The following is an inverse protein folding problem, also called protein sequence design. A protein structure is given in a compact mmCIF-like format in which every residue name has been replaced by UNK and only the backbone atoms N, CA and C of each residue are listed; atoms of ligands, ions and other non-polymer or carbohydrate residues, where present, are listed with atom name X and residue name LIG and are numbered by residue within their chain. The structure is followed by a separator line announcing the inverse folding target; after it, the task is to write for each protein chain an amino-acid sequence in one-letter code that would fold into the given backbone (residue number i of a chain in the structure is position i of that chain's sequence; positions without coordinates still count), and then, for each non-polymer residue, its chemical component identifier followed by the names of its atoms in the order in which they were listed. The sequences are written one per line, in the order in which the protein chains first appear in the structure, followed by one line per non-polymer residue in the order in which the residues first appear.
data_IF_130414427728
#
_entry.id   IF_130414427728
#
_cell.length_a   1.000
_cell.length_b   1.000
_cell.length_c   1.000
_cell.angle_alpha   90.00
_cell.angle_beta   90.00
_cell.angle_gamma   90.00
#
_symmetry.space_group_name_H-M   'P 1'
#
loop_
_entity.id
_entity.type
_entity.pdbx_description
1 polymer ?
#
# COMPACT_ATOMS: atom_id res chain seq x y z
N UNK A 1 -18.33 7.51 -17.34
CA UNK A 1 -17.65 6.12 -17.93
C UNK A 1 -17.51 4.95 -16.91
N UNK A 2 -17.57 4.26 -16.93
CA UNK A 2 -16.38 3.15 -15.95
C UNK A 2 -15.57 3.00 -15.87
N UNK A 3 -15.18 2.74 -14.50
CA UNK A 3 -13.64 2.60 -14.64
C UNK A 3 -13.30 1.29 -13.60
N UNK A 4 -12.41 0.30 -13.53
CA UNK A 4 -12.11 -0.79 -13.15
C UNK A 4 -10.85 -0.37 -12.29
N UNK A 5 -10.14 -0.70 -11.31
CA UNK A 5 -9.34 -0.40 -10.52
C UNK A 5 -8.49 -1.39 -10.31
N UNK A 6 -7.27 -2.15 -10.45
CA UNK A 6 -6.20 -2.77 -10.12
C UNK A 6 -5.42 -2.36 -9.07
N UNK A 7 -5.56 -3.30 -8.02
CA UNK A 7 -4.42 -3.16 -7.32
C UNK A 7 -3.79 -4.27 -6.54
N UNK A 8 -2.13 -4.38 -7.02
CA UNK A 8 -1.59 -5.43 -6.67
C UNK A 8 -0.77 -5.29 -5.39
N UNK A 9 -1.68 -5.87 -4.37
CA UNK A 9 -0.90 -5.44 -2.88
C UNK A 9 -0.02 -6.85 -2.72
N UNK A 10 1.44 -6.23 -2.90
CA UNK A 10 2.41 -7.05 -2.85
C UNK A 10 3.31 -7.20 -1.22
N UNK A 11 4.19 -8.13 -1.20
CA UNK A 11 4.65 -8.51 0.38
C UNK A 11 5.81 -6.90 -0.08
N UNK A 12 6.38 -6.46 -1.20
CA UNK A 12 7.72 -5.69 -1.04
C UNK A 12 6.97 -4.66 -1.16
N UNK A 13 6.60 -4.90 -3.01
CA UNK A 13 5.82 -3.46 -3.32
C UNK A 13 4.50 -3.82 -4.49
N UNK A 14 4.02 -2.51 -4.50
CA UNK A 14 2.15 -2.61 -4.04
C UNK A 14 1.97 -1.56 -5.76
N UNK A 15 1.08 -1.67 -6.68
CA UNK A 15 1.02 -0.82 -7.81
C UNK A 15 -0.73 -1.01 -8.46
N UNK A 16 -0.93 0.29 -9.17
CA UNK A 16 -2.16 0.76 -9.32
C UNK A 16 -2.40 0.63 -10.79
N UNK A 17 -3.66 0.10 -11.34
CA UNK A 17 -3.69 0.48 -12.52
C UNK A 17 -5.33 0.86 -12.50
N UNK A 18 -5.50 1.34 -13.86
CA UNK A 18 -7.22 1.27 -14.23
C UNK A 18 -7.15 0.76 -15.68
N UNK A 19 -8.77 0.58 -15.95
CA UNK A 19 -8.93 0.11 -17.00
C UNK A 19 -9.97 0.23 -17.65
N UNK A 20 -9.99 1.01 -18.35
CA UNK A 20 -11.39 2.15 -19.15
C UNK A 20 -12.49 1.25 -19.73
N UNK A 21 -12.47 -0.39 -19.95
CA UNK A 21 -12.85 -0.85 -21.48
C UNK A 21 -11.85 -0.91 -22.68
N UNK A 22 -11.12 -0.28 -22.71
CA UNK A 22 -10.45 -0.05 -23.73
C UNK A 22 -8.57 -0.34 -23.63
N UNK A 23 -8.31 0.41 -22.25
CA UNK A 23 -6.64 0.36 -22.32
C UNK A 23 -6.32 0.24 -21.20
N UNK A 24 -5.12 -0.22 -20.61
CA UNK A 24 -5.10 -0.18 -19.48
C UNK A 24 -3.97 1.31 -19.19
N UNK A 25 -3.75 1.53 -17.88
CA UNK A 25 -2.95 2.70 -17.26
C UNK A 25 -2.53 2.21 -15.94
N UNK A 26 -1.13 2.56 -15.69
CA UNK A 26 -0.55 2.28 -14.42
C UNK A 26 -0.43 3.91 -13.81
N UNK A 27 -0.69 3.86 -12.65
CA UNK A 27 -0.76 5.37 -11.91
C UNK A 27 0.42 5.41 -11.57
N UNK A 28 1.33 6.17 -11.82
CA UNK A 28 2.78 6.29 -11.01
C UNK A 28 2.66 7.28 -9.55
N UNK A 29 3.62 6.13 -8.95
CA UNK A 29 3.72 7.54 -7.66
C UNK A 29 4.30 8.73 -7.86
N UNK A 30 4.39 10.20 -6.89
CA UNK A 30 4.62 11.21 -6.75
C UNK A 30 6.10 10.85 -7.57
N UNK A 31 7.15 9.64 -7.07
CA UNK A 31 8.31 9.57 -7.55
C UNK A 31 8.43 9.46 -9.08
N UNK A 32 7.47 9.06 -9.75
CA UNK A 32 7.39 8.66 -11.38
C UNK A 32 7.81 7.13 -11.31
N UNK A 33 7.31 6.43 -10.32
CA UNK A 33 7.68 5.19 -10.58
C UNK A 33 6.15 4.10 -10.44
N UNK A 34 6.36 3.26 -10.95
CA UNK A 34 4.95 2.28 -11.76
C UNK A 34 5.08 1.47 -10.22
N UNK A 35 5.33 1.08 -9.10
CA UNK A 35 5.48 0.43 -7.88
C UNK A 35 5.51 1.53 -6.39
N UNK A 36 5.05 1.09 -6.17
CA UNK A 36 5.41 1.70 -4.45
C UNK A 36 5.55 0.37 -3.32
N UNK A 37 7.33 1.29 -2.70
CA UNK A 37 6.81 0.29 -1.33
C UNK A 37 5.86 -0.31 -0.99
N UNK A 38 5.98 -1.30 -0.31
CA UNK A 38 4.89 -1.58 0.54
C UNK A 38 5.26 -1.48 2.39
N UNK A 39 5.71 0.11 2.77
CA UNK A 39 6.24 0.15 3.64
C UNK A 39 6.20 1.58 4.71
N UNK A 40 5.68 1.28 5.77
CA UNK A 40 5.37 2.73 6.76
C UNK A 40 6.43 2.97 7.56
N UNK A 41 6.79 4.30 7.85
CA UNK A 41 7.07 4.89 8.32
C UNK A 41 7.27 6.12 9.14
N UNK A 42 7.19 6.09 10.49
CA UNK A 42 6.96 7.50 11.64
C UNK A 42 7.78 7.76 12.17
N UNK A 43 7.77 8.87 12.13
CA UNK A 43 8.94 10.21 12.72
C UNK A 43 8.22 10.13 14.31
N UNK A 44 9.49 10.58 14.75
CA UNK A 44 9.35 11.15 16.17
C UNK A 44 8.24 12.14 16.57
N UNK A 45 7.88 12.60 15.16
CA UNK A 45 6.70 13.53 16.22
C UNK A 45 5.52 13.11 15.14
N UNK A 46 5.58 11.77 15.04
CA UNK A 46 4.41 10.94 14.68
C UNK A 46 4.07 11.39 13.44
N UNK A 47 4.53 11.62 12.34
CA UNK A 47 4.22 12.09 10.77
C UNK A 47 4.59 11.10 10.37
N UNK A 48 3.64 9.79 9.44
CA UNK A 48 3.64 8.65 8.74
C UNK A 48 4.26 9.05 7.58
N UNK A 49 5.23 8.21 6.90
CA UNK A 49 5.64 8.13 5.31
C UNK A 49 5.37 6.70 5.17
N UNK A 50 5.22 6.55 3.70
CA UNK A 50 4.99 5.58 2.94
C UNK A 50 5.86 4.85 1.63
N UNK A 51 5.85 4.09 1.33
CA UNK A 51 6.45 3.79 -0.22
C UNK A 51 8.01 3.87 -0.16
N UNK A 52 8.42 4.30 -0.82
CA UNK A 52 9.92 4.32 -1.31
C UNK A 52 10.69 5.47 0.18
N UNK A 53 9.95 6.51 0.77
CA UNK A 53 10.50 7.40 1.38
C UNK A 53 10.78 6.16 2.94
N UNK A 54 9.55 5.59 3.36
CA UNK A 54 9.51 5.17 3.74
C UNK A 54 10.27 3.34 4.18
N UNK A 55 10.18 3.16 2.62
CA UNK A 55 11.62 2.13 2.58
C UNK A 55 13.01 2.33 2.36
N UNK A 56 13.08 3.53 2.14
CA UNK A 56 14.73 3.93 2.50
C UNK A 56 15.46 4.44 3.63
N UNK A 57 14.04 4.80 4.55
CA UNK A 57 14.52 5.07 5.99
C UNK A 57 14.69 3.87 6.98
N UNK A 58 14.13 2.50 6.46
CA UNK A 58 13.55 1.16 7.16
C UNK A 58 14.88 0.41 7.78
N UNK A 59 16.04 0.60 7.19
CA UNK A 59 17.17 -0.24 7.04
C UNK A 59 17.58 0.90 8.25
N UNK A 60 18.20 2.46 8.71
CA UNK A 60 18.49 3.32 9.73
C UNK A 60 17.29 3.43 10.74
N UNK A 61 16.27 3.08 10.80
CA UNK A 61 14.91 3.24 11.93
C UNK A 61 13.94 2.16 11.77
N UNK A 62 14.41 1.05 11.81
CA UNK A 62 13.56 -0.36 12.32
C UNK A 62 12.83 -0.37 12.85
N UNK A 63 12.93 0.35 14.36
CA UNK A 63 12.29 0.30 15.33
C UNK A 63 10.76 1.77 15.40
N UNK A 64 10.88 2.43 13.88
CA UNK A 64 10.16 3.65 13.46
C UNK A 64 9.53 2.78 12.05
N UNK A 65 9.70 1.64 11.33
CA UNK A 65 9.27 1.10 10.57
C UNK A 65 8.70 0.35 10.81
N UNK A 66 7.52 -0.20 9.56
CA UNK A 66 7.22 -1.19 9.25
C UNK A 66 6.85 -1.53 7.48
N UNK A 67 7.42 -2.89 7.54
CA UNK A 67 7.60 -3.88 6.14
C UNK A 67 7.17 -5.31 6.12
N UNK A 68 6.96 -5.91 4.50
CA UNK A 68 6.56 -7.18 4.79
C UNK A 68 5.78 -7.60 6.34
N UNK A 69 4.87 -6.59 6.32
CA UNK A 69 3.54 -6.88 7.50
C UNK A 69 2.20 -7.86 6.30
N UNK A 70 2.47 -8.04 5.11
CA UNK A 70 1.73 -8.89 4.95
C UNK A 70 2.00 -10.29 4.41
N UNK A 71 3.32 -10.58 4.93
CA UNK A 71 3.29 -12.01 5.32
C UNK A 71 2.59 -12.31 6.52
N UNK A 72 2.14 -11.70 7.15
CA UNK A 72 1.57 -11.81 8.40
C UNK A 72 -0.09 -11.73 8.28
N UNK A 73 -0.61 -11.09 7.06
CA UNK A 73 -2.16 -11.48 7.05
C UNK A 73 -2.83 -12.61 7.41
N UNK A 74 -3.95 -12.36 7.73
CA UNK A 74 -4.44 -13.68 8.54
C UNK A 74 -4.39 -14.40 9.54
N UNK A 75 -3.02 -13.84 10.25
CA UNK A 75 -2.49 -14.38 11.63
C UNK A 75 -3.01 -13.82 12.31
N UNK A 76 -2.69 -13.86 13.93
CA UNK A 76 -2.72 -13.02 15.03
C UNK A 76 -1.64 -11.99 15.53
N UNK A 77 -0.34 -12.48 14.38
CA UNK A 77 0.83 -11.18 14.80
C UNK A 77 0.47 -9.86 14.29
N UNK A 78 0.77 -9.19 15.60
CA UNK A 78 0.64 -7.44 15.05
C UNK A 78 1.76 -6.85 14.93
N UNK A 79 1.50 -5.80 13.72
CA UNK A 79 3.13 -5.21 13.80
C UNK A 79 3.27 -4.08 14.96
N UNK A 80 4.60 -4.08 15.33
CA UNK A 80 5.26 -3.08 16.40
C UNK A 80 5.67 -2.06 15.94
N UNK A 81 5.73 -0.57 16.19
CA UNK A 81 6.35 0.40 15.34
C UNK A 81 6.49 1.15 16.73
N UNK A 82 7.82 0.48 17.09
CA UNK A 82 8.21 0.39 18.93
C UNK A 82 8.76 2.05 19.33
N UNK A 83 8.67 2.42 17.88
CA UNK A 83 9.43 4.06 18.37
C UNK A 83 9.01 5.39 18.07
N UNK A 84 7.68 4.92 17.98
CA UNK A 84 6.22 5.49 17.74
C UNK A 84 5.19 5.25 18.72
N UNK A 85 5.44 3.97 19.63
CA UNK A 85 4.41 3.52 19.99
C UNK A 85 3.23 3.23 19.63
N UNK A 86 3.41 2.48 18.36
CA UNK A 86 2.09 2.13 17.94
C UNK A 86 2.15 1.11 17.36
N UNK A 87 1.35 -0.20 17.36
CA UNK A 87 0.73 -1.77 17.68
C UNK A 87 -0.17 -1.49 16.46
N UNK A 88 -0.10 -2.29 15.30
CA UNK A 88 -1.13 -2.13 13.84
C UNK A 88 -1.40 -3.45 14.11
N UNK A 89 -2.38 -4.01 13.15
CA UNK A 89 -2.59 -5.20 12.20
C UNK A 89 -1.86 -5.27 10.76
N UNK A 90 -1.29 -6.50 10.59
CA UNK A 90 -1.12 -6.64 9.41
C UNK A 90 -1.86 -6.02 8.04
N UNK A 91 -3.24 -5.77 8.59
CA UNK A 91 -4.54 -5.44 7.81
C UNK A 91 -4.52 -4.58 7.84
N UNK A 92 -4.91 -3.95 8.76
CA UNK A 92 -4.04 -1.86 9.40
C UNK A 92 -3.29 -1.66 8.30
N UNK A 93 -1.87 -2.14 8.31
CA UNK A 93 -0.55 -1.59 7.84
C UNK A 93 -1.32 -1.73 6.09
N UNK A 94 -1.58 -2.56 5.45
CA UNK A 94 -2.39 -2.88 4.13
C UNK A 94 -3.51 -1.90 3.94
N UNK A 95 -4.14 -1.18 4.37
CA UNK A 95 -4.96 -0.45 4.07
C UNK A 95 -4.78 0.58 4.11
N UNK A 96 -3.44 0.94 4.64
CA UNK A 96 -2.70 2.41 5.06
C UNK A 96 -2.36 2.56 3.42
N UNK A 97 -1.53 1.24 3.03
CA UNK A 97 -1.05 1.29 1.52
C UNK A 97 -1.85 1.80 0.68
N UNK A 98 -3.31 0.64 0.82
CA UNK A 98 -4.10 0.70 -0.43
C UNK A 98 -4.83 2.32 0.12
N UNK A 99 -5.10 2.99 0.73
CA UNK A 99 -5.45 4.35 0.93
C UNK A 99 -3.98 5.24 -0.08
N UNK A 100 -2.80 4.74 -0.13
CA UNK A 100 -2.05 5.76 -0.89
C UNK A 100 -1.91 5.49 -2.46
N UNK A 101 -2.45 4.15 -2.54
CA UNK A 101 -2.18 4.04 -3.82
C UNK A 101 -3.75 4.70 -4.78
N UNK A 102 -4.31 4.47 -3.84
CA UNK A 102 -5.85 5.10 -4.29
C UNK A 102 -5.61 6.26 -4.73
N UNK A 103 -4.73 7.08 -3.91
CA UNK A 103 -4.59 8.83 -3.64
C UNK A 103 -3.94 9.24 -4.84
N UNK A 104 -3.49 8.63 -5.46
CA UNK A 104 -2.44 8.41 -7.19
C UNK A 104 -3.67 8.51 -8.33
N UNK A 105 -4.98 8.07 -7.91
CA UNK A 105 -5.53 8.49 -8.87
C UNK A 105 -6.10 9.30 -9.24
N UNK A 106 -6.01 10.12 -10.72
CA UNK A 106 -7.67 11.57 -10.71
C UNK A 106 -9.06 11.71 -9.91
N UNK A 107 -9.18 12.89 -9.42
CA UNK A 107 -10.55 12.91 -8.56
C UNK A 107 -11.33 12.46 -9.77
N UNK A 108 -11.91 12.45 -10.61
CA UNK A 108 -12.46 11.86 -11.56
C UNK A 108 -13.00 10.78 -11.57
N UNK A 109 -11.81 9.52 -11.46
CA UNK A 109 -11.97 8.31 -11.07
C UNK A 109 -12.63 7.86 -9.87
N UNK A 110 -11.47 8.74 -9.10
CA UNK A 110 -12.25 8.25 -7.48
C UNK A 110 -13.21 8.54 -6.74
N UNK A 111 -14.01 9.37 -7.45
CA UNK A 111 -15.34 10.07 -7.14
C UNK A 111 -16.56 9.48 -8.07
N UNK A 112 -16.15 8.51 -8.69
CA UNK A 112 -16.95 8.35 -10.00
C UNK A 112 -17.87 7.00 -9.27
N UNK A 113 -19.26 7.19 -9.27
CA UNK A 113 -19.72 5.99 -8.28
C UNK A 113 -19.58 5.01 -9.07
N UNK A 114 -19.59 4.93 -10.70
CA UNK A 114 -19.53 3.76 -11.09
C UNK A 114 -17.78 2.77 -11.24
N UNK A 115 -17.49 3.44 -10.45
CA UNK A 115 -16.02 2.50 -10.34
C UNK A 115 -15.58 1.31 -9.57
N UNK A 116 -15.58 0.62 -10.19
CA UNK A 116 -14.91 -0.97 -9.21
C UNK A 116 -14.03 -1.11 -9.21
N UNK A 117 -13.22 -1.67 -7.85
CA UNK A 117 -11.76 -1.98 -7.33
C UNK A 117 -11.52 -3.13 -7.47
N UNK A 118 -11.04 -3.99 -7.79
CA UNK A 118 -9.89 -5.52 -7.78
C UNK A 118 -8.85 -5.39 -7.31
N UNK A 119 -8.97 -5.85 -5.73
CA UNK A 119 -8.00 -6.07 -5.29
C UNK A 119 -6.87 -7.05 -5.30
N UNK A 120 -5.52 -7.94 -6.05
CA UNK A 120 -5.00 -8.62 -6.21
C UNK A 120 -4.26 -9.10 -5.12
N UNK A 121 -3.64 -10.12 -4.59
CA UNK A 121 -2.71 -10.74 -3.53
C UNK A 121 -2.05 -12.34 -4.00
N UNK A 122 -1.07 -12.28 -3.97
CA UNK A 122 0.41 -13.20 -3.99
C UNK A 122 -0.94 -14.53 -3.23
N UNK A 123 -0.53 -15.62 -4.29
CA UNK A 123 -1.14 -16.84 -4.20
C UNK A 123 -0.67 -17.82 -3.06
N UNK A 124 0.90 -17.36 -2.76
CA UNK A 124 1.64 -17.65 -1.07
C UNK A 124 0.40 -17.00 -0.01
N UNK A 125 -0.14 -16.17 -0.01
CA UNK A 125 -0.79 -15.35 0.74
C UNK A 125 -1.86 -16.45 1.24
N UNK A 126 -2.33 -17.37 0.28
CA UNK A 126 -2.95 -17.95 0.44
C UNK A 126 -3.16 -19.48 1.93
N UNK A 127 -2.16 -19.22 2.14
CA UNK A 127 -2.05 -20.43 3.18
C UNK A 127 -1.24 -21.19 2.61
N UNK A 128 -0.76 -20.98 1.92
CA UNK A 128 0.15 -22.10 1.15
C UNK A 128 1.71 -22.01 1.20
#
# INVERSE_FOLDING_TARGET
MKHFIGIDLGTTNSAICSYDGQSVRVWKSPDQNDVTPSAIYIDKRGNRYYGQRAYDNAPRNPNNSATLFKRFMGTSTKIEIKGAGITMTPEECSAEILKVLFGYLPEEIRNDEETAVVITVPAAFNGR
#
